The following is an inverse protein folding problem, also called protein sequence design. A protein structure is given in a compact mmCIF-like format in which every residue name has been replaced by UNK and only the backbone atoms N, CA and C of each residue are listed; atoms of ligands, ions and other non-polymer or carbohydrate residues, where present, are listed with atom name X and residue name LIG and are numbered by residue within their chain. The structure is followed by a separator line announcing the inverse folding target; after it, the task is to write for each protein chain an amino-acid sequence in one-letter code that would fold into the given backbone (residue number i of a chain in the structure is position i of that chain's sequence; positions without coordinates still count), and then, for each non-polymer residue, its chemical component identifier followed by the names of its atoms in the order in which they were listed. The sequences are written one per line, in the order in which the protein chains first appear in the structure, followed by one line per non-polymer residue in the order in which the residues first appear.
data_IF_430001860561
#
_entry.id   IF_430001860561
#
_cell.length_a   1.000
_cell.length_b   1.000
_cell.length_c   1.000
_cell.angle_alpha   90.00
_cell.angle_beta   90.00
_cell.angle_gamma   90.00
#
_symmetry.space_group_name_H-M   'P 1'
#
loop_
_entity.id
_entity.type
_entity.pdbx_description
1 polymer ?
#
# COMPACT_ATOMS: atom_id res chain seq x y z
N UNK A 1 5.83 -12.98 1.95
CA UNK A 1 4.28 -11.57 1.43
C UNK A 1 4.77 -10.27 0.82
N UNK A 2 4.29 -9.80 0.14
CA UNK A 2 4.42 -8.30 -0.11
C UNK A 2 2.59 -7.74 0.44
N UNK A 3 3.04 -6.41 1.21
CA UNK A 3 2.18 -5.64 1.21
C UNK A 3 1.94 -4.51 0.15
N UNK A 4 0.55 -4.36 -0.34
CA UNK A 4 0.89 -3.06 -1.71
C UNK A 4 -0.06 -1.45 -0.76
N UNK A 5 0.75 -0.84 -0.63
CA UNK A 5 0.25 0.62 -1.14
C UNK A 5 -0.93 0.75 -2.00
N UNK A 6 -2.15 1.43 -1.34
CA UNK A 6 -3.29 2.15 -2.38
C UNK A 6 -2.59 2.11 -3.59
N UNK A 7 -1.46 2.84 -4.08
CA UNK A 7 -0.79 3.57 -4.95
C UNK A 7 -0.15 2.60 -5.83
N UNK A 8 0.18 1.75 -5.34
CA UNK A 8 0.50 0.52 -6.13
C UNK A 8 -0.60 -0.33 -7.07
N UNK A 9 -1.99 -0.32 -6.31
CA UNK A 9 -3.00 -0.90 -6.79
C UNK A 9 -3.75 -0.19 -8.15
N UNK A 10 -3.84 1.53 -7.65
CA UNK A 10 -3.99 2.41 -8.33
C UNK A 10 -3.39 2.32 -9.47
N UNK A 11 -2.28 2.08 -9.78
CA UNK A 11 -1.35 2.07 -11.14
C UNK A 11 -1.85 0.74 -11.49
N UNK A 12 -2.36 -0.20 -11.14
CA UNK A 12 -2.10 -1.84 -11.75
C UNK A 12 -3.70 -1.56 -12.12
N UNK A 13 -4.42 -1.18 -11.47
CA UNK A 13 -5.77 -1.21 -12.00
C UNK A 13 -6.10 -0.24 -13.05
N UNK A 14 -5.65 1.41 -12.86
CA UNK A 14 -6.30 2.62 -13.57
C UNK A 14 -4.91 3.60 -13.76
N UNK A 15 -3.79 2.98 -13.19
CA UNK A 15 -2.60 3.77 -13.97
C UNK A 15 -2.32 4.29 -15.33
N UNK A 16 -1.75 5.50 -15.30
CA UNK A 16 -1.50 6.16 -16.87
C UNK A 16 -0.67 4.80 -17.85
N UNK A 17 -0.56 4.96 -18.93
CA UNK A 17 -0.24 3.45 -19.47
C UNK A 17 0.90 3.11 -18.86
N UNK A 18 2.11 3.81 -18.48
CA UNK A 18 3.26 3.60 -18.03
C UNK A 18 3.39 2.94 -16.56
N UNK A 19 2.66 3.60 -15.82
CA UNK A 19 2.95 3.31 -14.34
C UNK A 19 1.66 2.17 -13.99
N UNK A 20 1.07 2.12 -14.72
CA UNK A 20 0.64 0.46 -15.09
C UNK A 20 1.61 -0.50 -15.44
N UNK A 21 2.12 -0.19 -16.59
CA UNK A 21 2.62 -1.54 -17.03
C UNK A 21 4.06 -1.08 -15.73
N UNK A 22 4.42 -0.33 -15.38
CA UNK A 22 5.70 -0.68 -14.57
C UNK A 22 5.24 -1.96 -13.17
N UNK A 23 3.68 -1.03 -12.40
CA UNK A 23 3.45 -1.80 -11.53
C UNK A 23 3.35 -3.50 -11.72
N UNK A 24 2.32 -3.49 -12.74
CA UNK A 24 2.23 -4.91 -13.42
C UNK A 24 2.91 -5.75 -13.86
N UNK A 25 4.28 -5.28 -14.08
CA UNK A 25 5.34 -6.04 -14.81
C UNK A 25 6.18 -5.99 -13.67
N UNK A 26 6.46 -5.59 -12.52
CA UNK A 26 6.92 -5.74 -10.83
C UNK A 26 6.62 -6.47 -10.27
N UNK A 27 5.06 -6.67 -10.23
CA UNK A 27 4.36 -7.78 -9.68
C UNK A 27 4.39 -9.25 -10.52
N UNK A 28 4.42 -9.10 -11.33
CA UNK A 28 4.43 -10.70 -12.48
C UNK A 28 5.90 -11.18 -12.32
N UNK A 29 6.84 -10.07 -11.87
CA UNK A 29 8.06 -10.68 -11.56
C UNK A 29 8.25 -11.22 -10.25
N UNK A 30 7.52 -9.95 -9.14
CA UNK A 30 7.48 -11.05 -7.72
C UNK A 30 6.88 -12.18 -7.44
N UNK A 31 5.42 -12.45 -8.52
CA UNK A 31 4.66 -13.65 -8.85
C UNK A 31 5.51 -14.92 -8.89
N UNK A 32 6.44 -14.63 -10.06
CA UNK A 32 7.13 -15.71 -11.14
C UNK A 32 8.19 -15.68 -9.77
N UNK A 33 8.69 -15.49 -9.10
CA UNK A 33 9.58 -15.77 -7.99
C UNK A 33 8.77 -16.41 -6.75
N UNK A 34 7.53 -16.81 -6.68
CA UNK A 34 6.69 -17.27 -5.82
C UNK A 34 6.31 -16.33 -4.52
N UNK A 35 6.42 -15.03 -4.76
CA UNK A 35 5.50 -14.07 -3.51
C UNK A 35 4.01 -13.82 -3.71
N UNK A 36 3.55 -13.63 -2.65
CA UNK A 36 2.21 -13.46 -3.09
C UNK A 36 1.82 -12.31 -2.22
N UNK A 37 0.57 -11.39 -2.40
CA UNK A 37 0.52 -10.15 -2.25
C UNK A 37 -0.65 -10.38 -1.32
N UNK A 38 -0.52 -9.37 0.06
CA UNK A 38 -1.72 -8.16 0.94
C UNK A 38 -2.36 -6.86 0.55
N UNK A 39 -3.39 -6.72 0.52
CA UNK A 39 -3.54 -5.14 1.01
C UNK A 39 -4.25 -5.42 2.37
N UNK A 40 -4.79 -4.25 2.52
CA UNK A 40 -5.77 -3.88 3.76
C UNK A 40 -6.86 -3.13 3.39
N UNK A 41 -8.46 -3.41 4.54
CA UNK A 41 -9.35 -2.82 3.72
C UNK A 41 -9.34 -1.05 3.35
N UNK A 42 -8.39 -0.37 4.55
CA UNK A 42 -7.76 0.56 4.49
C UNK A 42 -7.41 0.83 2.83
N UNK A 43 -6.34 0.12 2.08
CA UNK A 43 -6.44 0.51 0.95
C UNK A 43 -7.47 -0.20 -0.48
N UNK A 44 -8.49 -1.04 -0.29
CA UNK A 44 -9.43 -0.69 -0.74
C UNK A 44 -10.61 0.59 -0.69
N UNK A 45 -10.74 1.00 0.81
CA UNK A 45 -11.36 2.07 0.48
C UNK A 45 -10.33 3.38 0.26
N UNK A 46 -9.07 3.60 0.13
CA UNK A 46 -8.27 4.35 -0.41
C UNK A 46 -8.34 4.65 -2.07
N UNK A 47 -8.48 3.55 -2.88
CA UNK A 47 -8.52 3.03 -4.48
C UNK A 47 -10.17 3.28 -4.47
N UNK A 48 -10.97 3.24 -3.82
CA UNK A 48 -12.50 3.60 -4.11
C UNK A 48 -13.25 5.00 -4.01
N UNK A 49 -12.59 5.66 -3.06
CA UNK A 49 -13.02 6.79 -2.75
C UNK A 49 -12.85 7.70 -4.07
N UNK A 50 -12.09 7.95 -5.24
CA UNK A 50 -11.74 8.31 -6.14
C UNK A 50 -12.74 8.28 -7.62
N UNK A 51 -13.31 6.92 -7.29
CA UNK A 51 -13.98 5.78 -8.35
C UNK A 51 -15.52 6.45 -7.95
N UNK A 52 -16.24 6.43 -6.92
CA UNK A 52 -17.44 6.88 -6.84
C UNK A 52 -18.03 8.06 -7.12
N UNK A 53 -18.79 8.02 -8.23
CA UNK A 53 -19.19 9.16 -8.91
C UNK A 53 -19.77 9.02 -10.55
N UNK A 54 -20.81 9.72 -10.74
CA UNK A 54 -21.39 9.48 -12.03
C UNK A 54 -20.89 8.49 -13.15
N UNK A 55 -21.14 7.53 -13.75
CA UNK A 55 -20.31 6.46 -14.99
C UNK A 55 -19.19 5.82 -14.01
N UNK A 56 -19.17 5.23 -12.66
CA UNK A 56 -17.92 5.06 -11.95
C UNK A 56 -18.28 2.82 -12.36
N UNK A 57 -18.95 2.46 -13.17
CA UNK A 57 -19.56 1.10 -12.89
C UNK A 57 -18.60 0.13 -13.14
N UNK A 58 -17.88 0.63 -14.57
CA UNK A 58 -17.05 -0.45 -15.14
C UNK A 58 -15.79 0.01 -14.02
N UNK A 59 -14.97 0.82 -13.68
CA UNK A 59 -14.08 1.27 -12.69
C UNK A 59 -14.03 0.55 -11.54
N UNK A 60 -15.20 0.35 -11.15
CA UNK A 60 -15.63 -0.55 -9.85
C UNK A 60 -15.32 -1.88 -9.51
N UNK A 61 -16.01 -2.26 -10.49
CA UNK A 61 -15.86 -3.54 -11.57
C UNK A 61 -14.55 -4.08 -11.32
N UNK A 62 -13.22 -3.04 -12.22
CA UNK A 62 -12.05 -3.61 -12.47
C UNK A 62 -11.07 -3.48 -10.97
N UNK A 63 -11.46 -2.93 -10.14
CA UNK A 63 -11.18 -2.52 -8.71
C UNK A 63 -11.94 -4.07 -7.49
N UNK A 64 -12.99 -4.35 -8.35
CA UNK A 64 -13.18 -5.58 -7.21
C UNK A 64 -12.77 -6.84 -8.08
N UNK A 65 -12.04 -7.06 -9.29
CA UNK A 65 -11.53 -7.97 -10.09
C UNK A 65 -10.47 -8.08 -9.45
N UNK A 66 -9.90 -6.66 -9.06
CA UNK A 66 -8.34 -7.06 -8.63
C UNK A 66 -8.15 -7.97 -6.94
N UNK A 67 -8.98 -6.86 -6.22
CA UNK A 67 -9.37 -7.32 -4.71
C UNK A 67 -9.20 -9.04 -5.11
N UNK A 68 -9.96 -9.37 -5.28
CA UNK A 68 -10.55 -11.07 -5.15
C UNK A 68 -9.47 -11.96 -6.25
N UNK A 69 -8.28 -11.13 -7.01
CA UNK A 69 -7.20 -12.36 -7.43
C UNK A 69 -7.05 -13.17 -6.48
N UNK A 70 -6.10 -14.51 -7.50
CA UNK A 70 -6.13 -15.64 -6.47
C UNK A 70 -4.74 -15.13 -5.50
N UNK A 71 -4.16 -14.52 -6.08
CA UNK A 71 -2.67 -14.48 -5.34
C UNK A 71 -2.75 -13.05 -4.49
N UNK A 72 -3.82 -12.50 -3.99
CA UNK A 72 -3.92 -11.44 -3.26
C UNK A 72 -4.96 -11.48 -1.93
N UNK A 73 -4.78 -11.49 -1.10
CA UNK A 73 -5.17 -11.44 0.23
C UNK A 73 -6.06 -10.01 0.88
N UNK A 74 -6.84 -9.78 0.76
CA UNK A 74 -7.76 -8.38 1.65
C UNK A 74 -7.76 -9.07 3.23
N UNK A 75 -7.39 -8.23 3.92
CA UNK A 75 -7.28 -8.37 5.49
C UNK A 75 -7.80 -7.03 6.34
N UNK A 76 -8.91 -7.43 7.37
CA UNK A 76 -9.23 -6.28 7.99
C UNK A 76 -8.40 -5.59 8.82
N UNK A 77 -8.38 -4.38 9.19
CA UNK A 77 -7.74 -3.66 10.00
C UNK A 77 -8.37 -4.12 11.50
N UNK A 78 -7.51 -4.18 12.29
CA UNK A 78 -7.60 -4.83 13.95
C UNK A 78 -7.29 -3.79 14.72
N UNK A 79 -7.63 -4.16 16.36
CA UNK A 79 -7.46 -3.00 17.78
C UNK A 79 -5.78 -2.98 17.65
N UNK A 80 -4.88 -4.29 16.92
CA UNK A 80 -3.39 -4.21 17.01
C UNK A 80 -2.51 -3.19 16.13
N UNK A 81 -3.06 -3.07 15.02
CA UNK A 81 -2.97 -2.91 14.34
C UNK A 81 -3.42 -0.78 14.08
N UNK A 82 -4.09 -0.46 14.79
CA UNK A 82 -4.64 0.69 15.23
C UNK A 82 -3.46 1.21 16.23
N UNK A 83 -3.01 -0.06 17.64
CA UNK A 83 -2.50 0.54 18.32
C UNK A 83 -1.07 0.23 17.83
N UNK A 84 -0.23 -0.40 16.74
CA UNK A 84 1.00 0.05 16.17
C UNK A 84 0.84 1.01 15.18
N UNK A 85 0.00 1.65 14.82
CA UNK A 85 0.28 2.76 13.94
C UNK A 85 -0.17 4.12 14.75
N UNK A 86 -1.02 4.26 16.26
CA UNK A 86 -0.34 5.38 17.02
C UNK A 86 1.20 5.12 17.60
N UNK A 87 1.91 3.59 17.83
CA UNK A 87 3.16 3.99 18.45
C UNK A 87 4.19 4.43 17.05
N UNK A 88 4.41 3.85 15.77
CA UNK A 88 4.52 4.62 14.45
C UNK A 88 4.73 6.10 14.49
N UNK A 89 3.33 6.38 14.83
CA UNK A 89 3.03 7.84 14.55
C UNK A 89 4.33 8.21 15.86
N UNK A 90 3.84 8.17 17.37
CA UNK A 90 4.13 8.37 18.46
C UNK A 90 5.96 8.69 18.10
N UNK A 91 6.49 7.57 17.76
CA UNK A 91 8.10 7.01 17.32
C UNK A 91 8.44 7.93 16.30
N UNK A 92 8.22 8.03 14.97
CA UNK A 92 9.17 7.96 13.65
C UNK A 92 8.24 9.12 13.18
N UNK A 93 9.31 9.77 12.22
CA UNK A 93 9.10 10.81 11.65
C UNK A 93 9.17 10.63 10.04
N UNK A 94 8.77 11.09 9.06
CA UNK A 94 8.88 11.40 7.78
C UNK A 94 10.99 11.87 7.44
N UNK A 95 11.13 11.51 6.82
CA UNK A 95 12.51 12.25 6.39
C UNK A 95 12.66 13.68 6.23
N UNK A 96 13.73 14.35 6.84
CA UNK A 96 13.33 15.85 6.84
C UNK A 96 14.64 16.48 5.99
N UNK A 97 14.37 17.58 5.36
CA UNK A 97 15.70 18.07 4.83
C UNK A 97 15.61 19.57 5.51
N UNK A 98 16.75 20.18 5.69
CA UNK A 98 16.54 21.21 6.87
C UNK A 98 16.83 22.45 5.70
N UNK A 99 15.86 23.35 6.05
CA UNK A 99 15.51 23.79 7.47
C UNK A 99 14.40 23.39 7.98
N UNK A 100 13.54 22.09 6.88
CA UNK A 100 12.26 21.55 7.47
C UNK A 100 12.21 21.12 8.56
N UNK A 101 11.19 21.02 9.52
CA UNK A 101 10.77 20.37 10.52
C UNK A 101 10.87 18.74 10.40
N UNK A 102 11.41 17.88 11.08
CA UNK A 102 10.66 16.91 11.19
C UNK A 102 8.91 16.13 11.51
N UNK A 103 8.36 15.70 10.53
CA UNK A 103 7.04 15.60 10.19
C UNK A 103 6.25 14.43 11.13
N UNK A 104 5.77 13.54 11.88
CA UNK A 104 5.50 12.52 12.40
C UNK A 104 4.69 11.94 11.14
N UNK A 105 4.73 10.43 10.94
CA UNK A 105 3.66 9.73 9.82
C UNK A 105 2.67 10.20 9.79
N UNK A 106 1.64 10.12 8.31
CA UNK A 106 0.48 10.66 8.26
C UNK A 106 -0.33 9.35 8.77
N UNK A 107 -1.65 9.37 9.34
CA UNK A 107 -2.71 8.31 9.65
C UNK A 107 -2.92 7.19 8.88
N UNK A 108 -2.89 7.26 7.26
CA UNK A 108 -3.09 6.52 6.40
C UNK A 108 -1.78 5.71 6.10
N UNK A 109 -0.39 6.46 5.80
CA UNK A 109 0.78 5.84 6.23
C UNK A 109 1.21 4.85 7.30
N UNK A 110 0.72 5.24 8.44
CA UNK A 110 0.95 4.22 9.62
C UNK A 110 0.03 3.61 9.80
N UNK A 111 -0.97 3.62 9.31
CA UNK A 111 -2.00 2.38 9.19
C UNK A 111 -1.48 1.21 8.42
N UNK A 112 -1.00 1.87 7.20
CA UNK A 112 -0.65 0.55 6.41
C UNK A 112 0.70 -0.18 6.57
N UNK A 113 1.79 0.58 6.69
CA UNK A 113 2.76 -0.36 7.56
C UNK A 113 2.42 -1.21 8.65
N UNK A 114 1.71 -0.06 9.79
CA UNK A 114 0.83 -1.04 11.17
C UNK A 114 0.35 -2.54 10.29
N UNK A 115 -0.26 -2.18 9.46
CA UNK A 115 -1.21 -3.65 8.91
C UNK A 115 -0.26 -4.70 8.09
N UNK A 116 0.82 -4.39 7.12
CA UNK A 116 2.00 -4.73 6.66
C UNK A 116 2.20 -5.72 7.74
N UNK A 117 3.19 -5.13 9.13
CA UNK A 117 3.72 -5.69 9.84
C UNK A 117 2.80 -6.91 10.94
N UNK A 118 2.10 -6.57 11.47
CA UNK A 118 0.84 -6.90 11.82
C UNK A 118 -0.41 -8.44 11.01
N UNK A 119 0.37 -8.12 9.85
CA UNK A 119 -0.18 -9.42 8.68
C UNK A 119 0.93 -10.52 8.64
N UNK A 120 2.24 -10.20 9.20
CA UNK A 120 3.27 -10.93 9.27
C UNK A 120 4.10 -10.63 7.31
N UNK A 121 3.44 -9.65 6.70
CA UNK A 121 4.35 -9.27 5.36
C UNK A 121 6.16 -9.08 5.37
N UNK A 122 6.55 -9.81 4.39
CA UNK A 122 8.09 -9.28 4.73
C UNK A 122 8.23 -8.04 4.29
N UNK A 123 7.68 -7.32 3.52
CA UNK A 123 7.91 -6.29 2.27
C UNK A 123 6.95 -5.08 2.13
N UNK A 124 6.58 -3.91 2.45
CA UNK A 124 5.89 -2.75 2.04
C UNK A 124 5.74 -2.44 1.00
N UNK A 125 5.47 -2.78 0.07
CA UNK A 125 5.39 -2.18 -1.47
C UNK A 125 4.71 -0.86 -1.84
N UNK A 126 5.59 0.32 -2.14
CA UNK A 126 4.70 1.57 -2.25
C UNK A 126 5.34 2.01 -3.33
N UNK A 127 5.03 3.34 -3.77
CA UNK A 127 5.77 4.62 -4.42
C UNK A 127 6.44 5.57 -4.02
N UNK A 128 6.11 5.60 -2.34
CA UNK A 128 6.82 6.76 -1.85
C UNK A 128 8.13 6.83 -1.75
N UNK A 129 8.75 7.46 -1.85
CA UNK A 129 10.21 7.59 -1.29
C UNK A 129 10.44 8.04 0.45
N UNK A 130 9.19 8.24 0.74
CA UNK A 130 9.56 8.92 1.87
C UNK A 130 9.44 8.04 2.93
N UNK A 131 8.90 6.72 2.43
CA UNK A 131 9.03 5.67 3.39
C UNK A 131 9.89 4.49 3.26
N UNK A 132 10.87 5.20 2.56
CA UNK A 132 11.93 3.85 1.73
C UNK A 132 12.93 3.52 3.06
N UNK A 133 12.92 4.42 4.07
CA UNK A 133 13.83 4.54 5.39
C UNK A 133 12.93 3.76 6.71
N UNK A 134 11.95 3.09 6.46
CA UNK A 134 10.99 2.95 7.92
C UNK A 134 11.67 1.63 8.61
N UNK A 135 11.93 1.61 10.01
CA UNK A 135 13.10 0.58 10.25
C UNK A 135 12.08 -0.92 10.99
N UNK A 136 10.84 -0.83 10.77
CA UNK A 136 10.36 -2.28 11.53
C UNK A 136 9.66 -3.23 10.12
N UNK A 137 10.12 -2.82 9.11
CA UNK A 137 9.45 -3.27 7.77
C UNK A 137 10.77 -3.48 6.57
N UNK A 138 11.07 -3.81 5.86
CA UNK A 138 11.17 -3.92 4.56
C UNK A 138 10.55 -2.97 3.69
N UNK A 139 10.38 -1.63 3.42
CA UNK A 139 9.90 -0.86 2.61
C UNK A 139 10.73 -0.65 0.88
N UNK A 140 9.81 -1.21 -0.18
CA UNK A 140 10.75 -1.37 -1.51
C UNK A 140 9.83 -0.37 -2.24
N UNK A 141 10.56 0.20 -2.49
CA UNK A 141 9.79 1.88 -4.03
C UNK A 141 9.62 1.14 -5.07
N UNK A 142 8.33 1.39 -5.40
CA UNK A 142 8.19 0.45 -7.39
C UNK A 142 9.82 0.87 -8.05
N UNK A 143 10.01 0.67 -8.68
CA UNK A 143 11.26 0.25 -9.59
C UNK A 143 10.99 1.62 -10.62
#
# INVERSE_FOLDING_TARGET
MYDLDAVIVIYAVEGNPADQQRALDHMAVLEQAGHRFAISDLTCTECLVPVFGPGSGQRLSDFFRFFHGPNLRTLGLTAAMHARASAIRGRHTYPAVPPAQPKRYGLADALHLAAAIEFGCDVFLTNDNQLANFPDITVEVLP
#
